data_IF_001931449968
#
_entry.id   IF_001931449968
#
_cell.length_a   1.000
_cell.length_b   1.000
_cell.length_c   1.000
_cell.angle_alpha   90.00
_cell.angle_beta   90.00
_cell.angle_gamma   90.00
#
_symmetry.space_group_name_H-M   'P 1'
#
loop_
_entity.id
_entity.type
_entity.pdbx_description
1 polymer ?
#
# COMPACT_ATOMS: atom_id res chain seq x y z
N UNK A 1 -37.97 13.13 9.27
CA UNK A 1 -38.87 13.28 8.42
C UNK A 1 -38.89 12.03 7.16
N UNK A 2 -40.10 11.81 6.77
CA UNK A 2 -40.23 11.44 5.49
C UNK A 2 -40.84 11.33 4.17
N UNK A 3 -40.18 12.12 3.62
CA UNK A 3 -41.21 12.96 2.41
C UNK A 3 -41.06 11.75 1.46
N UNK A 4 -42.16 10.58 2.09
CA UNK A 4 -42.46 9.40 1.16
C UNK A 4 -43.12 9.79 -0.10
N UNK A 5 -44.06 10.90 -0.25
CA UNK A 5 -45.04 11.15 -0.60
C UNK A 5 -45.50 12.60 -1.27
N UNK A 6 -45.02 12.96 -2.38
CA UNK A 6 -45.20 13.82 -3.40
C UNK A 6 -45.82 13.32 -4.38
N UNK A 7 -47.33 13.89 -4.09
CA UNK A 7 -48.59 13.73 -5.28
C UNK A 7 -48.47 12.15 -5.68
N UNK A 8 -48.47 11.53 -4.45
CA UNK A 8 -49.15 9.91 -4.52
C UNK A 8 -47.48 9.09 -5.68
N UNK A 9 -46.97 9.74 -5.69
CA UNK A 9 -45.49 9.08 -7.02
C UNK A 9 -44.32 8.60 -5.77
N UNK A 10 -44.32 7.36 -5.55
CA UNK A 10 -43.21 6.83 -4.60
C UNK A 10 -41.52 7.49 -5.25
N UNK A 11 -41.30 7.99 -4.43
CA UNK A 11 -39.52 8.59 -5.03
C UNK A 11 -39.02 7.31 -5.18
N UNK A 12 -37.93 7.38 -6.25
CA UNK A 12 -37.30 6.16 -6.16
C UNK A 12 -36.33 6.08 -5.49
N UNK A 13 -35.44 5.16 -4.47
CA UNK A 13 -34.98 4.89 -3.78
C UNK A 13 -33.77 4.86 -4.35
N UNK A 14 -33.15 5.88 -3.67
CA UNK A 14 -31.47 6.24 -3.75
C UNK A 14 -30.81 5.14 -4.10
N UNK A 15 -29.79 4.24 -5.00
CA UNK A 15 -29.06 3.51 -4.79
C UNK A 15 -27.62 3.70 -4.09
N UNK A 16 -27.81 2.99 -3.09
CA UNK A 16 -26.09 3.35 -2.46
C UNK A 16 -24.82 2.18 -3.14
N UNK A 17 -25.05 1.58 -4.17
CA UNK A 17 -24.68 0.55 -5.00
C UNK A 17 -23.54 1.17 -5.53
N UNK A 18 -22.20 1.31 -5.09
CA UNK A 18 -20.90 2.02 -5.23
C UNK A 18 -20.20 0.99 -6.02
N UNK A 19 -20.78 -0.33 -6.12
CA UNK A 19 -20.09 -1.27 -6.45
C UNK A 19 -20.54 -1.74 -8.05
N UNK A 20 -19.41 -1.11 -8.85
CA UNK A 20 -20.31 -1.68 -10.25
C UNK A 20 -18.50 -2.31 -11.44
N UNK A 21 -18.72 -2.96 -12.60
CA UNK A 21 -17.57 -3.17 -13.19
C UNK A 21 -16.78 -1.83 -13.50
N UNK A 22 -15.84 -1.78 -12.97
CA UNK A 22 -14.86 -0.76 -12.55
C UNK A 22 -13.85 -0.99 -13.93
N UNK A 23 -13.34 -0.57 -15.19
CA UNK A 23 -11.75 -0.77 -16.17
C UNK A 23 -11.16 -0.25 -15.62
N UNK A 24 -11.12 0.89 -14.52
CA UNK A 24 -9.66 1.45 -13.93
C UNK A 24 -8.96 0.78 -13.22
N UNK A 25 -8.07 -0.02 -13.55
CA UNK A 25 -7.28 -0.73 -12.97
C UNK A 25 -6.39 0.43 -11.30
N UNK A 26 -6.03 -0.35 -10.62
CA UNK A 26 -5.48 0.63 -9.52
C UNK A 26 -4.25 0.82 -9.45
N UNK A 27 -3.30 1.56 -10.04
CA UNK A 27 -1.65 1.25 -10.52
C UNK A 27 -1.00 1.66 -8.98
N UNK A 28 -0.01 0.91 -9.24
CA UNK A 28 0.57 1.29 -7.44
C UNK A 28 1.66 3.11 -7.88
N UNK A 29 1.50 3.55 -6.68
CA UNK A 29 2.62 5.00 -6.67
C UNK A 29 3.87 4.19 -6.82
N UNK A 30 4.86 5.34 -7.76
CA UNK A 30 6.14 5.02 -8.24
C UNK A 30 6.42 3.97 -9.38
N UNK A 31 5.69 3.43 -10.30
CA UNK A 31 5.34 3.04 -11.23
C UNK A 31 5.35 3.85 -12.18
N UNK A 32 5.77 3.33 -13.45
CA UNK A 32 5.84 3.89 -14.69
C UNK A 32 4.50 4.73 -15.43
N UNK A 33 3.41 4.14 -14.90
CA UNK A 33 2.09 4.70 -15.04
C UNK A 33 1.95 5.72 -14.02
N UNK A 34 2.05 5.53 -13.11
CA UNK A 34 2.22 6.67 -11.91
C UNK A 34 3.34 6.93 -11.13
N UNK A 35 4.43 7.87 -11.77
CA UNK A 35 5.58 7.94 -11.10
C UNK A 35 5.15 9.07 -10.04
N UNK A 36 6.25 9.53 -9.04
CA UNK A 36 6.21 10.14 -8.06
C UNK A 36 6.42 11.56 -8.36
N UNK A 37 5.75 11.99 -7.70
CA UNK A 37 5.97 13.45 -8.02
C UNK A 37 6.81 13.93 -6.84
N UNK A 38 8.28 14.53 -7.14
CA UNK A 38 9.51 15.22 -6.31
C UNK A 38 9.69 16.50 -6.51
N UNK A 39 10.14 17.17 -5.80
CA UNK A 39 10.25 18.80 -5.68
C UNK A 39 11.46 18.63 -5.04
N UNK A 40 12.84 19.17 -5.45
CA UNK A 40 14.39 19.50 -4.91
C UNK A 40 14.81 20.73 -5.05
N UNK A 41 15.28 21.34 -4.04
CA UNK A 41 15.91 22.77 -4.54
C UNK A 41 17.11 22.80 -5.63
N UNK A 42 17.81 21.76 -5.33
CA UNK A 42 19.33 21.83 -6.50
C UNK A 42 19.11 20.62 -7.57
N UNK A 43 20.10 20.52 -8.33
CA UNK A 43 20.36 19.70 -8.99
C UNK A 43 21.26 18.23 -8.56
N UNK A 44 22.33 18.93 -7.64
CA UNK A 44 22.87 17.85 -6.96
C UNK A 44 22.08 16.82 -6.06
N UNK A 45 20.77 17.66 -5.31
CA UNK A 45 20.20 16.37 -4.73
C UNK A 45 19.07 16.33 -5.92
N UNK A 46 18.69 16.45 -6.89
CA UNK A 46 17.79 15.96 -7.84
C UNK A 46 18.79 14.33 -8.54
N UNK A 47 19.96 14.45 -8.53
CA UNK A 47 20.86 13.20 -8.81
C UNK A 47 21.20 12.55 -7.98
N UNK A 48 20.88 13.05 -6.30
CA UNK A 48 21.10 11.78 -5.59
C UNK A 48 19.64 11.04 -5.23
N UNK A 49 18.43 11.86 -5.23
CA UNK A 49 17.11 11.19 -5.60
C UNK A 49 16.73 10.30 -6.43
N UNK A 50 17.41 10.92 -7.93
CA UNK A 50 17.11 9.78 -8.87
C UNK A 50 17.97 8.66 -8.53
N UNK A 51 18.99 8.67 -8.20
CA UNK A 51 19.73 7.36 -8.05
C UNK A 51 19.92 6.58 -6.79
N UNK A 52 18.76 6.72 -5.70
CA UNK A 52 17.62 6.12 -4.63
C UNK A 52 16.34 6.25 -5.60
N UNK A 53 15.62 6.42 -6.44
CA UNK A 53 14.71 6.03 -6.65
C UNK A 53 15.31 5.16 -8.01
N UNK A 54 16.12 4.82 -8.62
CA UNK A 54 16.62 3.94 -9.49
C UNK A 54 16.80 2.65 -8.39
N UNK A 55 17.78 2.43 -7.24
CA UNK A 55 18.03 1.79 -6.76
C UNK A 55 16.87 0.97 -6.42
N UNK A 56 15.76 1.42 -5.79
CA UNK A 56 14.41 0.97 -5.50
C UNK A 56 13.46 0.47 -6.46
N UNK A 57 13.76 0.50 -7.98
CA UNK A 57 12.80 0.23 -9.07
C UNK A 57 11.97 1.34 -9.21
N UNK A 58 11.76 2.18 -8.74
CA UNK A 58 10.33 3.40 -8.63
C UNK A 58 11.07 4.48 -10.14
N UNK A 59 9.93 4.77 -10.09
CA UNK A 59 9.45 6.01 -11.50
C UNK A 59 9.17 7.16 -10.60
N UNK A 60 10.41 8.27 -10.77
CA UNK A 60 10.01 9.72 -10.33
C UNK A 60 10.14 10.89 -11.42
N UNK A 61 9.34 11.45 -11.42
CA UNK A 61 9.09 12.98 -12.16
C UNK A 61 9.53 13.86 -11.37
N UNK A 62 11.38 14.69 -11.11
CA UNK A 62 11.85 15.44 -10.44
C UNK A 62 11.76 16.99 -10.72
N UNK A 63 10.87 18.09 -10.21
CA UNK A 63 10.98 19.19 -10.74
C UNK A 63 12.28 19.50 -9.71
N UNK A 64 13.09 20.27 -10.78
CA UNK A 64 14.06 21.53 -9.26
C UNK A 64 13.12 22.70 -9.03
N UNK A 65 13.04 23.16 -8.38
CA UNK A 65 12.75 24.74 -7.51
C UNK A 65 13.09 25.13 -6.59
N UNK A 66 13.92 26.39 -6.27
CA UNK A 66 14.28 27.03 -5.42
C UNK A 66 13.86 27.47 -4.58
N UNK A 67 12.18 27.73 -5.23
CA UNK A 67 11.32 28.90 -4.42
C UNK A 67 9.97 28.08 -3.71
N UNK A 68 10.01 26.91 -3.39
CA UNK A 68 9.22 26.06 -3.16
C UNK A 68 10.26 25.02 -2.52
N UNK A 69 9.16 24.69 -1.00
CA UNK A 69 10.13 23.47 -0.45
C UNK A 69 10.45 22.26 -0.24
N UNK A 70 11.34 21.78 -0.43
CA UNK A 70 11.33 20.35 -0.18
C UNK A 70 10.84 19.62 -0.53
N UNK A 71 10.28 18.81 -1.56
CA UNK A 71 8.95 17.83 -1.13
C UNK A 71 9.42 16.20 -1.43
N UNK A 72 10.02 15.40 -0.96
CA UNK A 72 10.00 14.50 -0.66
C UNK A 72 9.32 13.32 0.10
N UNK A 73 8.58 13.84 0.36
CA UNK A 73 7.81 12.83 1.11
C UNK A 73 7.22 11.34 0.78
N UNK A 74 6.78 11.58 -0.88
CA UNK A 74 5.96 10.38 -1.42
C UNK A 74 7.40 9.33 -1.27
N UNK A 75 8.37 9.58 -1.63
CA UNK A 75 9.45 8.56 -1.42
C UNK A 75 9.85 8.19 0.26
N UNK A 76 9.78 9.17 1.08
CA UNK A 76 10.33 8.69 2.43
C UNK A 76 9.32 7.94 2.77
N UNK A 77 8.26 8.26 2.02
CA UNK A 77 6.72 6.59 2.73
C UNK A 77 7.06 5.78 2.22
N UNK A 78 7.54 5.54 0.83
CA UNK A 78 7.54 4.07 0.27
C UNK A 78 8.82 3.49 1.05
N UNK A 79 10.14 4.34 1.45
CA UNK A 79 11.55 3.57 1.70
C UNK A 79 11.08 3.38 3.21
N UNK A 80 10.32 3.77 3.82
CA UNK A 80 9.71 3.51 5.58
C UNK A 80 8.90 2.31 5.46
N UNK A 81 8.02 1.86 4.99
CA UNK A 81 7.24 1.00 4.44
C UNK A 81 7.49 0.19 5.12
N UNK A 82 6.45 -0.19 6.92
CA UNK A 82 6.97 -1.53 7.49
C UNK A 82 6.90 -2.92 7.08
N UNK A 83 7.85 -3.68 7.18
CA UNK A 83 8.04 -5.03 6.27
C UNK A 83 6.71 -5.79 7.06
N UNK A 84 6.22 -6.48 6.96
CA UNK A 84 5.27 -7.62 7.84
C UNK A 84 6.67 -8.94 7.73
N UNK A 85 6.28 -9.25 9.30
CA UNK A 85 7.28 -10.25 9.59
C UNK A 85 6.62 -11.72 9.20
N UNK A 86 7.68 -11.97 8.56
CA UNK A 86 7.13 -13.45 8.15
C UNK A 86 7.46 -14.74 9.25
N UNK A 87 6.28 -15.41 9.77
CA UNK A 87 5.60 -15.81 10.64
C UNK A 87 6.31 -17.45 9.79
N UNK A 88 7.26 -18.31 10.63
CA UNK A 88 7.06 -19.74 10.15
C UNK A 88 6.01 -20.07 10.09
N UNK A 89 5.32 -20.90 9.44
CA UNK A 89 3.95 -22.00 9.60
C UNK A 89 4.21 -22.71 10.66
N UNK A 90 3.60 -22.70 11.31
CA UNK A 90 3.19 -24.18 13.04
C UNK A 90 3.37 -25.28 12.67
N UNK A 91 4.28 -26.51 12.99
CA UNK A 91 4.28 -27.57 12.48
C UNK A 91 2.76 -27.94 12.95
N UNK A 92 2.52 -29.31 12.10
CA UNK A 92 1.13 -29.61 11.73
C UNK A 92 1.25 -30.62 13.60
N UNK A 93 -0.09 -31.04 13.83
CA UNK A 93 -0.40 -31.89 15.11
C UNK A 93 0.58 -32.80 15.19
N UNK A 94 1.09 -33.95 14.01
CA UNK A 94 1.85 -34.71 14.17
C UNK A 94 3.27 -34.89 14.21
N UNK A 95 4.05 -33.26 13.46
CA UNK A 95 4.89 -33.19 13.01
C UNK A 95 6.20 -32.89 14.41
N UNK A 96 7.17 -32.92 14.18
CA UNK A 96 8.28 -33.17 15.15
C UNK A 96 7.74 -31.30 15.89
N UNK A 97 8.51 -31.15 17.33
CA UNK A 97 7.53 -30.08 17.58
C UNK A 97 9.10 -28.90 17.18
N UNK A 98 8.75 -28.02 16.92
CA UNK A 98 9.69 -27.02 16.26
C UNK A 98 10.61 -26.37 17.78
N UNK A 99 10.35 -27.28 19.28
CA UNK A 99 10.77 -26.37 20.41
C UNK A 99 12.06 -27.35 20.83
N UNK A 100 12.29 -28.79 19.26
CA UNK A 100 13.65 -29.26 19.78
C UNK A 100 13.33 -30.86 19.94
N UNK A 101 11.91 -31.19 21.07
CA UNK A 101 12.01 -32.08 21.86
C UNK A 101 11.71 -33.59 21.32
N UNK A 102 11.53 -33.13 20.15
CA UNK A 102 11.34 -34.82 18.83
C UNK A 102 9.66 -35.12 19.11
N UNK A 103 9.15 -34.95 20.11
CA UNK A 103 7.67 -35.06 20.09
C UNK A 103 6.74 -34.34 19.41
N UNK A 104 5.68 -35.16 19.12
CA UNK A 104 5.04 -34.82 17.82
C UNK A 104 4.07 -33.24 17.70
N UNK A 105 4.41 -32.46 17.50
CA UNK A 105 3.62 -31.41 17.94
C UNK A 105 2.20 -31.17 18.92
N UNK A 106 1.19 -32.20 19.06
CA UNK A 106 0.36 -31.96 19.82
C UNK A 106 0.51 -32.56 21.19
N UNK A 107 1.56 -33.50 21.41
CA UNK A 107 2.15 -34.03 22.32
C UNK A 107 3.26 -32.62 23.31
N UNK A 108 3.37 -31.79 22.42
CA UNK A 108 4.82 -30.97 23.58
C UNK A 108 4.10 -29.63 23.16
N UNK A 109 4.38 -28.72 22.36
CA UNK A 109 3.91 -27.10 22.38
C UNK A 109 2.59 -26.91 21.58
N UNK A 110 1.85 -27.76 21.17
CA UNK A 110 0.75 -28.01 20.83
C UNK A 110 -0.27 -28.73 21.32
N UNK A 111 -0.44 -28.61 23.03
CA UNK A 111 -0.82 -29.23 24.11
C UNK A 111 -2.60 -28.39 23.95
#
# INVERSE_FOLDING_TARGET
>A
MHDLYYKGRIHTRHNHINTGYNNKRAVKLGSEKHPLTLVVASDERKAEVAAIANENELFADITVDSAVEENILELEGLLNKPTTTIFDKTPNRNDPCSCGSEKKYKKCCGK
#
